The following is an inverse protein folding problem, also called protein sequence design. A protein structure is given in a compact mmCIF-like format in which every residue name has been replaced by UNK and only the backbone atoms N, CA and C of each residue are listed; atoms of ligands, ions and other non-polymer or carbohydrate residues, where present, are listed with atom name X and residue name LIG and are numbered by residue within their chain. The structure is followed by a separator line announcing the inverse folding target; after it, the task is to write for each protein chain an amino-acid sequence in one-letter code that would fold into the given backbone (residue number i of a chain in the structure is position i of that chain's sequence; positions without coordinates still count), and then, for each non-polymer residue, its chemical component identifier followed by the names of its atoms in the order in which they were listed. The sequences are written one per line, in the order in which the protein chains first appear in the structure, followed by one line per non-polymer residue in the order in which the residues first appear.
data_IF_871600302119
#
_entry.id   IF_871600302119
#
_cell.length_a   1.000
_cell.length_b   1.000
_cell.length_c   1.000
_cell.angle_alpha   90.00
_cell.angle_beta   90.00
_cell.angle_gamma   90.00
#
_symmetry.space_group_name_H-M   'P 1'
#
loop_
_entity.id
_entity.type
_entity.pdbx_description
1 polymer ?
#
# COMPACT_ATOMS: atom_id res chain seq x y z
N UNK A 1 -19.48 -20.50 -2.70
CA UNK A 1 -19.40 -19.19 -2.09
C UNK A 1 -19.70 -18.39 -3.03
N UNK A 2 -20.44 -17.50 -2.96
CA UNK A 2 -21.36 -16.32 -3.93
C UNK A 2 -20.03 -15.14 -4.07
N UNK A 3 -19.99 -14.52 -4.99
CA UNK A 3 -18.80 -13.38 -5.11
C UNK A 3 -19.19 -12.39 -4.34
N UNK A 4 -20.33 -12.04 -3.87
CA UNK A 4 -20.67 -11.47 -2.89
C UNK A 4 -20.11 -11.88 -1.31
N UNK A 5 -19.65 -13.21 -0.65
CA UNK A 5 -19.14 -13.16 0.16
C UNK A 5 -17.68 -13.49 0.41
N UNK A 6 -17.12 -12.98 -0.65
CA UNK A 6 -15.88 -13.49 -1.16
C UNK A 6 -15.04 -12.54 -0.62
N UNK A 7 -14.50 -12.49 0.92
CA UNK A 7 -12.98 -11.45 1.30
C UNK A 7 -12.43 -10.83 -0.13
N UNK A 8 -11.81 -11.85 -0.89
CA UNK A 8 -11.41 -11.12 -2.09
C UNK A 8 -11.69 -9.91 -2.78
N UNK A 9 -13.03 -11.24 -3.34
CA UNK A 9 -13.77 -10.25 -4.84
C UNK A 9 -15.08 -9.23 -4.00
N UNK A 10 -15.44 -9.71 -3.56
CA UNK A 10 -16.50 -8.64 -3.12
C UNK A 10 -15.84 -7.08 -2.50
N UNK A 11 -15.14 -6.65 -2.35
CA UNK A 11 -14.59 -5.67 -2.02
C UNK A 11 -14.18 -4.94 -3.20
N UNK A 12 -14.72 -3.90 -3.22
CA UNK A 12 -14.26 -2.40 -4.62
C UNK A 12 -12.95 -2.41 -4.00
N UNK A 13 -11.71 -2.01 -5.67
CA UNK A 13 -10.83 -0.90 -5.79
C UNK A 13 -10.99 0.16 -5.09
N UNK A 14 -10.29 0.70 -4.07
CA UNK A 14 -10.29 2.09 -3.38
C UNK A 14 -9.18 2.90 -3.29
N UNK A 15 -8.01 1.97 -3.72
CA UNK A 15 -6.62 2.39 -3.60
C UNK A 15 -5.88 3.00 -4.72
N UNK A 16 -5.13 3.74 -5.35
CA UNK A 16 -4.06 3.81 -6.56
C UNK A 16 -2.98 4.64 -6.09
N UNK A 17 -1.64 3.54 -6.15
CA UNK A 17 -0.34 3.74 -5.40
C UNK A 17 0.43 4.02 -6.39
N UNK A 18 1.23 5.45 -6.26
CA UNK A 18 2.36 5.80 -6.99
C UNK A 18 4.01 5.75 -6.37
N UNK A 19 5.02 5.15 -7.12
CA UNK A 19 5.74 4.90 -6.35
C UNK A 19 6.76 6.12 -6.74
N UNK A 20 7.56 6.61 -5.79
CA UNK A 20 7.84 8.22 -5.92
C UNK A 20 9.61 8.20 -5.09
N UNK A 21 10.68 8.99 -5.44
CA UNK A 21 12.31 9.29 -5.04
C UNK A 21 12.19 9.82 -3.80
N UNK A 22 11.48 11.00 -3.78
CA UNK A 22 11.18 11.72 -2.64
C UNK A 22 9.35 12.06 -2.14
N UNK A 23 8.91 11.49 -1.11
CA UNK A 23 7.96 11.74 -0.65
C UNK A 23 7.25 13.16 -0.32
N UNK A 24 8.12 14.04 0.54
CA UNK A 24 7.66 14.99 0.82
C UNK A 24 7.79 16.13 -0.47
N UNK A 25 8.50 16.16 -1.38
CA UNK A 25 8.36 16.58 -2.75
C UNK A 25 7.19 16.45 -3.61
N UNK A 26 7.17 15.14 -3.80
CA UNK A 26 5.77 14.68 -4.54
C UNK A 26 4.47 14.48 -3.71
N UNK A 27 4.16 14.67 -2.25
CA UNK A 27 2.87 15.23 -1.96
C UNK A 27 2.46 16.54 -1.83
N UNK A 28 3.45 17.39 -1.81
CA UNK A 28 4.04 18.77 -2.23
C UNK A 28 2.85 19.41 -3.34
N UNK A 29 4.02 18.66 -4.69
CA UNK A 29 3.33 18.70 -5.92
C UNK A 29 1.98 18.43 -5.89
N UNK A 30 1.48 17.32 -5.63
CA UNK A 30 0.22 16.36 -5.81
C UNK A 30 -0.81 17.49 -5.42
N UNK A 31 -0.29 17.35 -4.04
CA UNK A 31 -1.31 18.55 -3.32
C UNK A 31 -1.54 20.02 -4.12
N UNK A 32 -0.40 20.92 -4.97
CA UNK A 32 -0.14 22.23 -4.96
C UNK A 32 -0.66 22.04 -6.53
N UNK A 33 -0.61 20.82 -7.03
CA UNK A 33 -1.19 20.85 -9.30
C UNK A 33 -2.60 20.45 -8.99
N UNK A 34 -2.80 19.34 -8.29
CA UNK A 34 -4.04 18.54 -8.92
C UNK A 34 -4.64 18.88 -7.43
N UNK A 35 -4.74 19.69 -6.39
CA UNK A 35 -5.65 19.65 -5.31
C UNK A 35 -5.86 18.50 -4.10
N UNK A 36 -5.30 17.61 -4.59
CA UNK A 36 -5.22 16.56 -3.72
C UNK A 36 -4.70 16.78 -2.27
N UNK A 37 -5.28 16.35 -0.81
CA UNK A 37 -5.25 16.38 0.21
C UNK A 37 -6.22 16.45 1.43
N UNK A 38 -6.15 16.68 2.38
CA UNK A 38 -5.13 16.59 3.38
C UNK A 38 -3.97 15.32 2.77
N UNK A 39 -3.04 15.77 2.62
CA UNK A 39 -1.94 14.32 2.93
C UNK A 39 -1.96 13.89 4.33
N UNK A 40 -1.95 12.18 4.59
CA UNK A 40 -1.25 12.05 5.89
C UNK A 40 -0.10 11.00 5.83
N UNK A 41 0.94 11.36 6.47
CA UNK A 41 2.47 10.50 5.87
C UNK A 41 2.45 9.33 6.99
N UNK A 42 3.54 8.56 6.82
CA UNK A 42 3.64 7.06 7.68
C UNK A 42 5.03 6.95 7.29
N UNK A 43 5.95 6.69 8.70
CA UNK A 43 6.80 5.61 8.26
C UNK A 43 6.35 4.10 9.10
N UNK A 44 6.71 3.32 7.84
CA UNK A 44 6.76 1.93 8.40
C UNK A 44 7.93 1.04 8.29
N UNK A 45 8.45 0.82 9.53
CA UNK A 45 9.87 0.47 9.78
C UNK A 45 9.63 -0.66 10.58
N UNK A 46 10.92 -1.58 10.79
CA UNK A 46 11.45 -2.61 12.03
C UNK A 46 11.41 -1.86 13.70
N UNK A 47 11.20 -2.08 14.54
CA UNK A 47 9.95 -3.11 15.00
C UNK A 47 8.51 -3.43 15.06
N UNK A 48 8.03 -2.11 14.68
CA UNK A 48 6.60 -2.58 14.39
C UNK A 48 5.92 -3.02 13.07
N UNK A 49 6.78 -2.85 11.78
CA UNK A 49 6.72 -3.98 11.01
C UNK A 49 7.23 -5.21 10.99
N UNK A 50 6.51 -6.27 11.10
CA UNK A 50 7.10 -7.88 11.29
C UNK A 50 6.40 -8.80 10.14
N UNK A 51 7.29 -9.72 9.99
CA UNK A 51 6.34 -11.08 9.41
C UNK A 51 6.68 -10.98 7.94
N UNK A 52 7.77 -9.59 7.74
CA UNK A 52 7.99 -9.06 6.13
C UNK A 52 8.64 -9.95 5.47
N UNK A 53 7.85 -10.68 4.18
CA UNK A 53 8.00 -11.19 2.92
C UNK A 53 8.30 -9.79 1.34
N UNK A 54 9.65 -10.52 1.06
CA UNK A 54 9.87 -10.65 -0.22
C UNK A 54 10.12 -11.06 -1.05
N UNK A 55 8.87 -11.94 -2.11
CA UNK A 55 9.47 -13.55 -3.30
C UNK A 55 9.07 -14.33 -2.27
N UNK A 56 8.71 -14.18 -1.52
CA UNK A 56 8.39 -15.45 -0.25
C UNK A 56 9.61 -15.62 0.81
N UNK A 57 11.04 -14.31 0.59
CA UNK A 57 11.86 -14.73 1.43
C UNK A 57 11.81 -13.77 2.46
N UNK A 58 12.07 -14.35 3.63
CA UNK A 58 12.28 -13.35 5.38
C UNK A 58 13.11 -12.14 4.98
N UNK A 59 12.89 -10.94 4.87
CA UNK A 59 13.59 -9.93 4.57
C UNK A 59 13.13 -8.73 5.65
N UNK A 60 13.98 -7.87 5.98
CA UNK A 60 13.52 -6.17 6.32
C UNK A 60 13.61 -5.07 5.41
N UNK A 61 12.59 -4.92 5.67
CA UNK A 61 12.63 -3.50 4.65
C UNK A 61 11.79 -1.77 5.49
N UNK A 62 11.92 -0.78 4.67
CA UNK A 62 11.43 0.26 5.43
C UNK A 62 11.00 1.61 4.25
N UNK A 63 9.84 1.92 4.99
CA UNK A 63 9.34 2.57 3.79
C UNK A 63 9.07 3.60 4.46
N UNK A 64 8.35 5.10 3.54
CA UNK A 64 7.16 6.10 4.24
C UNK A 64 6.12 6.29 2.80
N UNK A 65 5.35 6.45 3.68
CA UNK A 65 3.76 6.60 2.61
C UNK A 65 3.20 7.44 3.16
N UNK A 66 2.26 8.32 1.84
CA UNK A 66 1.59 9.24 2.25
C UNK A 66 -0.33 8.92 1.49
N UNK A 67 -1.41 9.24 2.43
CA UNK A 67 -2.56 8.93 1.65
C UNK A 67 -3.37 10.22 2.14
N UNK A 68 -4.00 10.21 0.91
CA UNK A 68 -5.09 11.39 0.65
C UNK A 68 -6.23 10.28 -0.12
N UNK A 69 -7.46 11.01 0.23
CA UNK A 69 -8.41 10.81 -0.24
C UNK A 69 -9.21 11.99 -1.65
N UNK A 70 -10.08 11.32 -2.60
CA UNK A 70 -10.31 11.94 -3.39
C UNK A 70 -11.94 11.34 -3.84
N UNK A 71 -12.55 12.37 -3.29
CA UNK A 71 -14.28 11.21 -3.12
C UNK A 71 -14.06 9.79 -2.57
N UNK A 72 -14.08 9.19 -3.44
CA UNK A 72 -13.70 7.29 -2.75
C UNK A 72 -12.71 6.90 -3.06
N UNK A 73 -11.81 7.66 -4.05
CA UNK A 73 -10.23 7.06 -4.24
C UNK A 73 -9.57 7.83 -3.44
N UNK A 74 -9.02 6.75 -3.09
CA UNK A 74 -7.70 6.91 -2.07
C UNK A 74 -6.49 6.84 -2.69
N UNK A 75 -5.31 7.81 -3.12
CA UNK A 75 -4.24 8.02 -3.84
C UNK A 75 -3.15 7.49 -2.34
N UNK A 76 -2.36 6.79 -2.57
CA UNK A 76 -1.04 6.46 -2.19
C UNK A 76 0.18 6.81 -2.65
N UNK A 77 1.36 7.74 -2.19
CA UNK A 77 2.24 7.86 -2.19
C UNK A 77 3.28 7.28 -1.74
N UNK A 78 4.35 6.19 -2.06
CA UNK A 78 5.28 5.17 -1.92
C UNK A 78 6.55 5.77 -2.46
N UNK A 79 7.57 5.71 -0.95
CA UNK A 79 8.79 5.81 -1.07
C UNK A 79 9.42 5.04 -0.52
N UNK A 80 10.14 3.72 -0.61
CA UNK A 80 11.35 2.53 -0.23
C UNK A 80 12.04 3.64 0.48
N UNK A 81 12.54 3.13 1.66
CA UNK A 81 13.66 3.31 2.51
C UNK A 81 15.23 2.96 2.64
N UNK A 82 14.55 1.42 2.46
CA UNK A 82 15.86 0.73 2.69
C UNK A 82 15.33 -1.20 2.51
N UNK A 83 16.39 -1.75 2.40
CA UNK A 83 16.02 -3.43 2.28
C UNK A 83 15.23 -3.58 1.02
N UNK A 84 15.20 -4.80 0.37
CA UNK A 84 14.92 -4.70 -0.75
C UNK A 84 13.20 -4.99 -0.84
N UNK A 85 12.44 -4.59 -1.55
CA UNK A 85 11.04 -4.09 -1.61
C UNK A 85 10.95 -4.04 -3.72
N UNK A 86 8.91 -3.82 -3.77
CA UNK A 86 8.77 -4.21 -4.84
C UNK A 86 9.16 -2.49 -5.47
N UNK A 87 9.17 -1.44 -4.43
CA UNK A 87 8.95 -0.32 -4.50
C UNK A 87 10.55 0.25 -5.22
N UNK A 88 11.53 -0.67 -4.37
CA UNK A 88 12.86 -0.36 -4.82
C UNK A 88 13.11 -0.82 -6.21
N UNK A 89 12.57 -2.05 -6.59
CA UNK A 89 12.40 -2.72 -8.18
C UNK A 89 12.00 -1.75 -8.95
N UNK A 90 10.40 -1.47 -8.98
CA UNK A 90 9.90 0.03 -9.58
C UNK A 90 10.98 1.00 -9.70
N UNK A 91 11.56 1.92 -8.77
CA UNK A 91 12.48 2.78 -9.12
C UNK A 91 13.57 2.44 -9.92
N UNK A 92 13.93 1.23 -9.78
CA UNK A 92 15.22 0.98 -10.22
C UNK A 92 14.92 0.15 -12.26
N UNK A 93 13.73 -0.11 -12.25
CA UNK A 93 12.96 -0.93 -13.64
C UNK A 93 12.84 0.42 -14.13
N UNK A 94 11.73 1.58 -13.57
CA UNK A 94 10.91 1.93 -14.25
C UNK A 94 10.88 3.64 -13.60
N UNK A 95 11.48 4.22 -13.02
CA UNK A 95 11.54 5.31 -12.08
C UNK A 95 10.50 5.28 -11.73
N UNK A 96 10.03 6.74 -11.16
CA UNK A 96 9.03 7.45 -10.61
C UNK A 96 8.16 7.12 -11.54
N UNK A 97 6.75 6.33 -10.65
CA UNK A 97 5.43 6.01 -11.42
C UNK A 97 3.85 4.97 -11.13
N UNK A 98 3.10 4.81 -11.93
CA UNK A 98 1.54 4.05 -11.18
C UNK A 98 2.30 2.56 -10.89
N UNK A 99 2.25 2.48 -9.39
CA UNK A 99 2.96 0.93 -9.14
C UNK A 99 1.40 -0.09 -9.10
N UNK A 100 0.74 -0.17 -8.01
CA UNK A 100 -0.79 -0.29 -7.87
C UNK A 100 -2.09 -0.29 -7.67
N UNK A 101 -2.78 -1.12 -7.51
CA UNK A 101 -4.24 -1.15 -7.33
C UNK A 101 -4.44 -1.85 -5.88
N UNK A 102 -4.96 -0.99 -5.29
CA UNK A 102 -5.34 -1.81 -3.48
C UNK A 102 -7.03 -1.79 -3.24
N UNK A 103 -7.44 -2.09 -2.77
CA UNK A 103 -8.76 -3.02 -1.84
C UNK A 103 -8.54 -2.97 -0.19
N UNK A 104 -9.27 -2.58 0.40
CA UNK A 104 -9.16 -2.70 2.12
C UNK A 104 -10.46 -4.19 2.14
N UNK A 105 -9.37 -5.63 2.29
CA UNK A 105 -10.53 -6.70 2.58
C UNK A 105 -10.80 -6.99 4.43
N UNK A 106 -12.17 -7.75 4.79
CA UNK A 106 -12.70 -7.39 6.01
C UNK A 106 -11.86 -8.77 6.85
N UNK A 107 -11.21 -9.97 5.97
CA UNK A 107 -10.89 -11.00 6.48
C UNK A 107 -9.09 -10.78 5.27
N UNK A 108 -8.55 -10.88 5.81
CA UNK A 108 -7.12 -10.59 5.30
C UNK A 108 -6.39 -11.69 4.87
N UNK A 109 -6.28 -12.89 6.35
CA UNK A 109 -6.01 -14.28 5.75
C UNK A 109 -6.59 -15.03 4.83
N UNK A 110 -8.04 -14.51 4.92
CA UNK A 110 -8.65 -15.37 4.00
C UNK A 110 -8.32 -14.71 2.62
N UNK A 111 -8.68 -13.64 2.12
CA UNK A 111 -8.16 -12.89 1.07
C UNK A 111 -6.74 -13.19 0.90
N UNK A 112 -6.00 -13.57 1.08
CA UNK A 112 -4.93 -14.27 0.55
C UNK A 112 -4.49 -15.28 0.52
N UNK A 113 -5.34 -15.99 1.41
CA UNK A 113 -5.35 -17.74 0.56
C UNK A 113 -6.29 -17.84 -0.47
N UNK A 114 -7.27 -16.82 -0.53
CA UNK A 114 -7.82 -17.07 -1.74
C UNK A 114 -7.16 -16.42 -2.85
N UNK A 115 -6.74 -15.14 -2.99
CA UNK A 115 -5.80 -14.93 -4.09
C UNK A 115 -4.56 -16.22 -4.37
N UNK A 116 -3.96 -16.93 -3.57
CA UNK A 116 -3.06 -17.83 -3.49
C UNK A 116 -3.85 -18.99 -4.17
N UNK A 117 -5.13 -19.25 -4.04
CA UNK A 117 -5.93 -20.25 -4.64
C UNK A 117 -6.00 -20.32 -6.08
N UNK A 118 -6.47 -18.77 -6.05
CA UNK A 118 -6.88 -18.63 -8.05
C UNK A 118 -5.56 -18.40 -8.91
N UNK A 119 -4.55 -18.37 -8.21
CA UNK A 119 -3.46 -18.31 -9.23
C UNK A 119 -2.07 -16.98 -9.21
N UNK A 120 -3.33 -16.32 -8.35
CA UNK A 120 -1.74 -15.14 -7.90
C UNK A 120 -0.32 -15.56 -7.40
N UNK A 121 0.42 -14.94 -7.76
CA UNK A 121 1.87 -14.88 -7.46
C UNK A 121 2.15 -13.78 -6.32
N UNK A 122 2.29 -13.93 -4.99
CA UNK A 122 2.98 -13.37 -4.03
C UNK A 122 4.02 -12.81 -3.96
N UNK A 123 3.83 -11.09 -3.98
CA UNK A 123 5.52 -10.49 -4.07
C UNK A 123 5.75 -10.10 -3.04
N UNK A 124 5.18 -9.28 -2.20
CA UNK A 124 5.34 -9.01 -0.95
C UNK A 124 4.45 -8.60 -0.18
N UNK A 125 4.88 -8.80 1.39
CA UNK A 125 4.11 -8.93 2.90
C UNK A 125 4.71 -8.29 3.86
N UNK A 126 3.48 -7.72 4.93
CA UNK A 126 3.62 -7.51 5.81
C UNK A 126 2.73 -7.22 7.23
N UNK A 127 3.66 -7.04 8.40
CA UNK A 127 1.52 -7.15 9.25
C UNK A 127 2.63 -6.50 10.33
N UNK A 128 1.72 -6.21 11.40
CA UNK A 128 2.30 -5.03 12.83
C UNK A 128 1.96 -4.08 12.42
N UNK A 129 1.67 -3.20 11.44
CA UNK A 129 1.69 -1.33 11.55
C UNK A 129 0.18 -1.38 12.40
N UNK A 130 0.00 -0.03 12.51
CA UNK A 130 -1.01 0.46 13.32
C UNK A 130 -0.37 0.86 14.48
N UNK A 131 -1.23 1.48 15.38
CA UNK A 131 -1.15 1.38 17.16
C UNK A 131 -1.35 0.46 17.74
N UNK A 132 -2.11 -0.72 17.62
CA UNK A 132 -2.37 -1.74 18.19
C UNK A 132 -1.55 -2.69 17.52
N UNK A 133 -1.02 -3.00 16.05
CA UNK A 133 -0.21 -3.91 15.76
C UNK A 133 -1.60 -5.40 14.71
N UNK A 134 -2.66 -4.91 14.39
CA UNK A 134 -3.32 -5.66 13.63
C UNK A 134 -3.48 -4.80 12.69
N UNK A 135 -2.37 -4.02 11.57
CA UNK A 135 -2.48 -3.98 10.29
C UNK A 135 -1.55 -4.99 9.69
N UNK A 136 -2.08 -5.29 8.46
CA UNK A 136 -1.52 -6.10 7.00
C UNK A 136 -1.72 -5.70 6.13
N UNK A 137 -0.38 -6.27 5.02
CA UNK A 137 -0.85 -5.72 3.21
C UNK A 137 -0.28 -7.46 2.82
N UNK A 138 -0.51 -7.39 1.85
CA UNK A 138 -0.19 -8.08 1.08
C UNK A 138 -0.20 -7.79 -0.57
N UNK A 139 1.19 -8.02 -1.18
CA UNK A 139 0.77 -7.74 -3.10
C UNK A 139 1.06 -8.74 -3.75
N UNK A 140 0.40 -9.24 -4.76
CA UNK A 140 -0.03 -9.82 -5.92
C UNK A 140 0.17 -9.63 -7.16
N UNK A 141 1.34 -10.39 -7.70
CA UNK A 141 0.94 -10.20 -9.51
C UNK A 141 -0.19 -10.88 -9.36
N UNK A 142 -1.24 -10.67 -10.83
CA UNK A 142 -2.56 -10.87 -10.74
C UNK A 142 -1.94 -12.37 -12.25
N UNK A 143 -2.54 -12.95 -12.43
CA UNK A 143 -2.57 -14.18 -13.30
C UNK A 143 -3.17 -13.71 -14.43
N UNK A 144 -2.16 -13.46 -15.76
CA UNK A 144 -2.44 -13.08 -16.90
C UNK A 144 -2.54 -11.85 -17.18
N UNK A 145 -2.67 -10.59 -16.70
CA UNK A 145 -2.56 -9.84 -16.38
C UNK A 145 -1.52 -8.94 -15.83
N UNK A 146 -0.67 -8.61 -16.38
CA UNK A 146 0.69 -7.48 -15.75
C UNK A 146 0.19 -6.90 -14.57
N UNK A 147 -0.95 -6.87 -13.82
CA UNK A 147 -1.58 -5.59 -12.86
C UNK A 147 -1.19 -6.17 -11.16
N UNK A 148 -0.32 -5.27 -10.27
CA UNK A 148 0.06 -5.45 -9.11
C UNK A 148 -1.18 -5.30 -7.74
N UNK A 149 -2.19 -5.80 -7.34
CA UNK A 149 -2.71 -5.62 -6.46
C UNK A 149 -2.41 -5.32 -4.98
N UNK A 150 -2.87 -4.89 -4.46
CA UNK A 150 -2.83 -5.03 -3.24
C UNK A 150 -4.03 -5.29 -2.15
N UNK A 151 -3.94 -6.21 -1.02
CA UNK A 151 -4.90 -6.89 -0.52
C UNK A 151 -4.65 -6.03 1.25
N UNK A 152 -5.50 -5.26 1.44
CA UNK A 152 -5.24 -4.33 3.54
C UNK A 152 -6.01 -4.59 3.83
N UNK A 153 -5.68 -4.73 5.43
CA UNK A 153 -5.71 -5.35 6.16
C UNK A 153 -6.26 -3.26 7.54
N UNK A 154 -6.74 -2.67 7.00
CA UNK A 154 -6.22 -1.36 7.56
C UNK A 154 -6.53 -1.65 9.34
N UNK A 155 -5.65 -0.61 9.72
CA UNK A 155 -5.40 -0.75 11.51
C UNK A 155 -6.71 0.13 12.23
N UNK A 156 -6.98 -0.56 13.22
CA UNK A 156 -8.15 -0.39 13.76
C UNK A 156 -7.71 1.49 14.22
N UNK A 157 -6.54 1.60 14.66
CA UNK A 157 -5.80 2.76 15.28
C UNK A 157 -4.99 2.86 14.16
N UNK A 158 -4.47 4.20 13.48
CA UNK A 158 -3.19 4.80 13.04
C UNK A 158 -2.48 5.22 14.04
N UNK A 159 -1.04 4.77 13.97
CA UNK A 159 -0.01 5.40 14.65
C UNK A 159 0.21 7.40 14.44
N UNK A 160 0.66 7.69 15.21
CA UNK A 160 0.58 9.49 14.85
C UNK A 160 1.55 9.39 13.73
N UNK A 161 1.16 10.43 12.81
CA UNK A 161 1.87 10.39 11.09
C UNK A 161 2.84 11.34 11.37
N UNK A 162 4.05 11.18 10.52
CA UNK A 162 5.36 12.31 10.23
C UNK A 162 4.48 13.23 10.21
N UNK A 163 3.91 13.86 9.41
CA UNK A 163 3.41 14.96 8.64
C UNK A 163 2.01 14.95 8.54
N UNK A 164 1.17 15.94 8.32
CA UNK A 164 -0.38 16.17 7.37
C UNK A 164 0.12 17.50 6.70
N UNK A 165 -0.18 17.22 5.31
CA UNK A 165 0.14 18.75 4.69
C UNK A 165 -1.11 18.71 3.56
N UNK A 166 -1.45 19.97 4.27
CA UNK A 166 -3.11 20.69 3.51
C UNK A 166 -2.33 21.11 1.71
N UNK A 167 -3.39 21.17 0.89
CA UNK A 167 -3.07 21.64 -0.38
C UNK A 167 -3.24 23.01 0.08
N UNK A 168 -2.73 24.50 -1.17
CA UNK A 168 -3.18 25.77 -0.70
C UNK A 168 -4.71 26.04 -0.81
N UNK A 169 -5.09 27.00 0.22
CA UNK A 169 -6.39 27.72 0.23
C UNK A 169 -6.00 28.77 -0.68
N UNK A 170 -6.97 28.51 -1.47
CA UNK A 170 -7.13 29.67 -2.61
C UNK A 170 -7.12 31.28 -1.89
#
# INVERSE_FOLDING_TARGET
MSLDQSPLLAPPFKQCAVVVEDLDEAVRRWAELLGIGPWTAYRLEPPRLKEMLYHGEKVEFSLRHALAWQGELQFELVQPLGGPSIFADHLADHGEGLHHIGKYVPDHPQAVTEALGAGFVALQSARGFGAEGDGAFAYFQTPGVPVIIELISAPRVRIEPEFIYYPPSD
#
